data_IF_461024865876
#
_entry.id   IF_461024865876
#
_cell.length_a   1.000
_cell.length_b   1.000
_cell.length_c   1.000
_cell.angle_alpha   90.00
_cell.angle_beta   90.00
_cell.angle_gamma   90.00
#
_symmetry.space_group_name_H-M   'P 1'
#
loop_
_entity.id
_entity.type
_entity.pdbx_description
1 polymer ?
#
# COMPACT_ATOMS: atom_id res chain seq x y z
N UNK A 1 20.32 3.31 10.50
CA UNK A 1 19.35 2.21 11.01
C UNK A 1 17.83 2.44 10.84
N UNK A 2 17.15 3.47 10.69
CA UNK A 2 15.55 3.74 10.85
C UNK A 2 15.14 3.32 9.05
N UNK A 3 15.80 3.86 8.17
CA UNK A 3 15.82 3.47 6.47
C UNK A 3 15.24 1.89 6.73
N UNK A 4 16.10 1.20 7.24
CA UNK A 4 16.33 -0.29 7.12
C UNK A 4 15.23 -0.82 7.74
N UNK A 5 14.74 -0.24 8.91
CA UNK A 5 13.71 -0.53 9.53
C UNK A 5 12.54 -0.36 9.31
N UNK A 6 12.34 0.91 8.54
CA UNK A 6 11.24 1.25 7.37
C UNK A 6 11.02 0.15 6.03
N UNK A 7 12.24 -0.32 5.48
CA UNK A 7 12.15 -0.97 4.61
C UNK A 7 12.21 -3.12 5.00
N UNK A 8 12.29 -3.04 5.79
CA UNK A 8 11.46 -4.24 6.71
C UNK A 8 10.23 -4.05 6.52
N UNK A 9 9.49 -3.53 7.50
CA UNK A 9 8.47 -3.16 7.79
C UNK A 9 7.44 -3.31 6.39
N UNK A 10 7.86 -2.09 5.39
CA UNK A 10 6.73 -1.77 4.18
C UNK A 10 7.17 -3.97 3.55
N UNK A 11 8.62 -4.35 3.42
CA UNK A 11 8.27 -5.73 2.77
C UNK A 11 7.42 -6.67 3.47
N UNK A 12 7.60 -6.40 4.52
CA UNK A 12 6.55 -7.15 5.50
C UNK A 12 5.15 -7.23 5.20
N UNK A 13 4.75 -5.74 5.25
CA UNK A 13 3.54 -5.79 4.70
C UNK A 13 3.24 -5.92 3.53
N UNK A 14 3.74 -6.01 2.80
CA UNK A 14 3.52 -5.87 1.17
C UNK A 14 3.62 -7.85 0.79
N UNK A 15 4.07 -8.47 1.88
CA UNK A 15 4.34 -9.95 1.76
C UNK A 15 2.61 -10.41 2.38
N UNK A 16 2.85 -9.73 3.74
CA UNK A 16 1.42 -9.99 4.11
C UNK A 16 -0.38 -9.98 3.46
N UNK A 17 -0.46 -8.70 2.64
CA UNK A 17 -1.31 -8.05 2.06
C UNK A 17 -1.10 -9.17 0.73
N UNK A 18 -0.39 -9.38 0.38
CA UNK A 18 -0.03 -10.73 -1.00
C UNK A 18 -0.12 -11.71 -0.27
N UNK A 19 0.21 -12.47 0.73
CA UNK A 19 -0.69 -14.07 1.08
C UNK A 19 -1.46 -13.49 1.65
N UNK A 20 -2.53 -12.52 1.57
CA UNK A 20 -3.73 -12.67 2.02
C UNK A 20 -4.87 -12.27 0.71
N UNK A 21 -4.38 -11.44 0.14
CA UNK A 21 -5.15 -11.38 -1.24
C UNK A 21 -5.44 -12.64 -1.90
N UNK A 22 -4.12 -13.86 -1.87
CA UNK A 22 -4.08 -15.04 -2.65
C UNK A 22 -4.87 -16.16 -1.81
N UNK A 23 -4.50 -16.11 -0.49
CA UNK A 23 -5.13 -17.01 0.39
C UNK A 23 -7.07 -16.98 0.82
N UNK A 24 -6.83 -15.58 0.38
CA UNK A 24 -8.44 -14.72 1.00
C UNK A 24 -9.57 -15.55 0.53
N UNK A 25 -9.77 -16.11 -1.42
CA UNK A 25 -10.43 -16.76 -1.99
C UNK A 25 -10.20 -18.59 -1.66
N UNK A 26 -9.68 -18.80 -0.67
CA UNK A 26 -9.45 -20.50 -0.48
C UNK A 26 -10.41 -20.72 0.53
N UNK A 27 -10.85 -19.54 1.47
CA UNK A 27 -11.95 -19.88 2.42
C UNK A 27 -13.04 -19.05 2.90
N UNK A 28 -13.00 -18.18 1.71
CA UNK A 28 -14.11 -17.44 1.37
C UNK A 28 -14.96 -16.40 2.54
N UNK A 29 -14.05 -16.13 2.91
CA UNK A 29 -14.79 -15.12 4.54
C UNK A 29 -15.42 -13.62 4.43
N UNK A 30 -15.20 -13.68 2.72
CA UNK A 30 -16.66 -12.58 2.53
C UNK A 30 -17.63 -13.02 2.42
N UNK A 31 -19.14 -12.53 3.18
CA UNK A 31 -20.25 -12.79 2.73
C UNK A 31 -21.50 -11.60 2.50
N UNK A 32 -22.85 -12.46 2.83
CA UNK A 32 -23.58 -10.94 2.45
C UNK A 32 -23.47 -9.83 3.92
N UNK A 33 -23.32 -8.86 3.46
CA UNK A 33 -23.07 -7.53 4.67
C UNK A 33 -21.43 -7.45 5.34
N UNK A 34 -20.57 -8.66 5.03
CA UNK A 34 -19.27 -8.13 5.74
C UNK A 34 -18.39 -8.35 3.80
N UNK A 35 -18.83 -7.39 3.36
CA UNK A 35 -17.72 -7.23 2.01
C UNK A 35 -16.38 -8.03 2.20
N UNK A 36 -15.70 -8.09 3.55
CA UNK A 36 -14.28 -7.71 3.13
C UNK A 36 -14.11 -9.15 4.11
N UNK A 37 -12.74 -9.91 4.08
CA UNK A 37 -12.53 -10.94 5.60
C UNK A 37 -11.92 -10.14 6.81
N UNK A 38 -12.51 -10.71 7.92
CA UNK A 38 -12.44 -9.68 9.23
C UNK A 38 -10.90 -9.68 9.58
N UNK A 39 -9.96 -10.50 8.59
CA UNK A 39 -8.80 -10.24 8.74
C UNK A 39 -8.40 -8.55 8.50
N UNK A 40 -8.64 -7.87 7.87
CA UNK A 40 -8.77 -6.52 7.49
C UNK A 40 -8.69 -5.55 8.61
N UNK A 41 -9.12 -5.97 9.51
CA UNK A 41 -9.49 -5.26 10.60
C UNK A 41 -7.90 -5.12 11.60
N UNK A 42 -7.19 -6.15 11.47
CA UNK A 42 -5.50 -6.04 11.61
C UNK A 42 -4.60 -5.96 10.46
N UNK A 43 -5.25 -6.05 9.43
CA UNK A 43 -4.11 -5.36 8.30
C UNK A 43 -4.44 -3.95 7.64
N UNK A 44 -5.78 -3.42 8.07
CA UNK A 44 -6.09 -1.95 7.45
C UNK A 44 -4.55 -1.05 8.55
N UNK A 45 -4.55 -0.89 9.66
CA UNK A 45 -4.00 -0.09 10.13
C UNK A 45 -2.10 -0.60 9.75
N UNK A 46 -1.93 -1.73 10.00
CA UNK A 46 -0.53 -1.83 8.95
C UNK A 46 -0.65 -1.29 7.71
N UNK A 47 -1.45 -1.73 6.78
CA UNK A 47 -1.05 -0.91 5.51
C UNK A 47 -1.60 0.06 5.79
N UNK A 48 -2.14 0.69 6.52
CA UNK A 48 -2.27 2.12 6.25
C UNK A 48 -0.76 3.30 6.73
N UNK A 49 -0.18 2.66 7.77
CA UNK A 49 0.94 2.94 8.22
C UNK A 49 2.32 2.64 7.19
N UNK A 50 2.15 1.66 6.14
CA UNK A 50 3.05 1.09 4.79
C UNK A 50 2.55 1.95 3.63
N UNK A 51 1.43 2.65 3.50
CA UNK A 51 1.16 3.57 2.41
C UNK A 51 1.75 4.74 3.14
N UNK A 52 1.87 5.24 4.00
CA UNK A 52 2.10 6.65 4.69
C UNK A 52 4.14 7.28 4.40
N UNK A 53 4.28 5.72 4.97
CA UNK A 53 5.61 5.46 5.05
C UNK A 53 6.26 5.52 3.38
N UNK A 54 5.34 4.46 2.63
CA UNK A 54 5.88 4.68 1.42
C UNK A 54 5.65 5.89 0.40
N UNK A 55 4.68 6.25 0.81
CA UNK A 55 4.66 8.18 0.36
C UNK A 55 5.77 8.92 0.79
N UNK A 56 6.10 8.90 1.98
CA UNK A 56 6.80 9.85 2.55
C UNK A 56 8.38 9.48 1.39
N UNK A 57 8.98 7.85 1.73
CA UNK A 57 10.30 7.94 1.43
C UNK A 57 10.36 7.91 -0.56
N UNK A 58 9.09 7.85 -1.03
CA UNK A 58 9.05 7.93 -2.20
C UNK A 58 9.10 9.56 -2.78
N UNK A 59 8.65 10.54 -1.93
CA UNK A 59 8.49 11.45 -2.35
C UNK A 59 9.90 12.28 -1.99
N UNK A 60 10.59 11.79 -0.63
CA UNK A 60 11.88 12.07 -0.48
C UNK A 60 12.86 11.64 -1.42
N UNK A 61 12.67 10.74 -2.58
CA UNK A 61 13.41 9.54 -3.52
C UNK A 61 12.93 10.93 -4.44
N UNK A 62 11.88 10.93 -5.08
CA UNK A 62 11.28 12.15 -5.99
C UNK A 62 12.40 13.94 -5.80
N UNK A 63 11.87 14.07 -4.55
CA UNK A 63 12.59 15.44 -4.36
C UNK A 63 13.98 15.30 -4.34
N UNK A 64 14.76 14.52 -4.40
CA UNK A 64 16.61 14.11 -4.49
C UNK A 64 17.04 14.35 -5.76
N UNK A 65 16.28 13.96 -6.91
CA UNK A 65 16.47 13.34 -8.15
C UNK A 65 16.84 14.84 -8.95
N UNK A 66 16.78 15.94 -8.65
CA UNK A 66 16.53 17.36 -9.54
C UNK A 66 15.79 17.12 -10.67
N UNK A 67 15.39 18.61 -11.30
CA UNK A 67 14.34 18.76 -12.36
C UNK A 67 14.63 18.54 -13.67
N UNK A 68 16.26 18.11 -14.01
CA UNK A 68 16.10 18.69 -15.09
C UNK A 68 16.23 17.86 -16.42
N UNK A 69 15.98 16.72 -16.29
CA UNK A 69 16.08 15.55 -17.07
C UNK A 69 14.99 14.14 -16.28
N UNK A 70 14.53 13.97 -17.54
CA UNK A 70 13.84 12.38 -17.42
C UNK A 70 14.32 11.07 -17.42
N UNK A 71 15.05 10.59 -15.72
CA UNK A 71 16.03 9.87 -16.15
C UNK A 71 14.90 8.27 -15.85
N UNK A 72 15.24 7.16 -15.80
CA UNK A 72 14.80 6.08 -15.35
C UNK A 72 14.30 5.88 -14.01
N UNK A 73 15.08 6.87 -13.22
CA UNK A 73 14.89 6.82 -11.23
C UNK A 73 14.15 8.22 -11.10
N UNK A 74 14.22 9.11 -11.96
CA UNK A 74 12.87 9.93 -12.20
C UNK A 74 11.57 9.27 -12.11
N UNK A 75 11.39 8.97 -13.31
CA UNK A 75 10.06 8.12 -13.46
C UNK A 75 9.16 6.66 -12.89
N UNK A 76 10.68 5.85 -12.47
CA UNK A 76 10.59 5.27 -10.37
C UNK A 76 10.41 5.75 -9.42
N UNK A 77 10.68 7.01 -8.96
CA UNK A 77 10.35 7.44 -7.96
C UNK A 77 8.66 8.73 -7.93
N UNK A 78 8.59 9.22 -9.41
CA UNK A 78 7.17 9.72 -9.43
C UNK A 78 6.35 8.46 -9.29
N UNK A 79 6.62 7.20 -10.10
CA UNK A 79 5.47 5.91 -10.28
C UNK A 79 5.55 5.72 -8.74
N UNK A 80 6.36 5.55 -7.92
CA UNK A 80 6.09 4.68 -6.90
C UNK A 80 5.39 5.79 -5.62
N UNK A 81 5.67 7.38 -5.94
CA UNK A 81 4.77 8.40 -5.09
C UNK A 81 3.76 8.72 -5.40
N UNK A 82 3.23 8.69 -6.66
CA UNK A 82 2.19 8.64 -7.42
C UNK A 82 1.20 7.52 -7.25
N UNK A 83 1.53 6.51 -7.63
CA UNK A 83 1.47 5.23 -7.11
C UNK A 83 0.63 4.93 -5.52
N UNK A 84 1.72 5.09 -4.29
CA UNK A 84 0.73 5.11 -2.85
C UNK A 84 0.43 6.90 -2.81
N UNK A 85 -0.10 7.80 -3.23
CA UNK A 85 -1.08 8.43 -3.38
C UNK A 85 -2.42 7.37 -3.85
N UNK A 86 -2.07 7.44 -5.30
CA UNK A 86 -3.59 6.99 -5.61
C UNK A 86 -4.04 6.08 -5.08
N UNK A 87 -2.97 4.75 -4.46
CA UNK A 87 -3.40 3.41 -3.78
C UNK A 87 -4.16 3.95 -2.66
N UNK A 88 -3.57 4.68 -1.97
CA UNK A 88 -3.36 5.11 -0.33
C UNK A 88 -5.24 5.96 -0.32
N UNK A 89 -5.09 6.85 -1.25
CA UNK A 89 -6.96 7.84 -1.73
C UNK A 89 -7.89 6.86 -1.41
N UNK A 90 -7.71 5.91 -2.26
CA UNK A 90 -8.82 4.56 -2.42
C UNK A 90 -8.83 3.63 -0.82
N UNK A 91 -7.40 3.71 -0.49
CA UNK A 91 -8.14 2.45 0.60
C UNK A 91 -8.35 3.17 1.83
N UNK A 92 -8.20 4.90 2.10
CA UNK A 92 -8.56 5.61 3.01
C UNK A 92 -10.13 5.95 2.76
N UNK A 93 -10.40 6.28 1.60
CA UNK A 93 -11.60 6.39 0.92
C UNK A 93 -12.93 5.11 1.90
N UNK A 94 -12.06 4.00 1.02
CA UNK A 94 -12.62 2.84 1.66
C UNK A 94 -12.93 2.05 3.22
N UNK A 95 -11.69 2.68 3.51
CA UNK A 95 -11.89 1.96 5.00
C UNK A 95 -12.35 2.78 6.17
N UNK A 96 -12.70 4.43 5.76
CA UNK A 96 -12.86 5.18 6.87
C UNK A 96 -14.73 5.03 6.37
N UNK A 97 -15.50 4.80 5.15
CA UNK A 97 -16.90 4.87 5.02
C UNK A 97 -16.93 3.63 5.38
N UNK A 98 -16.24 2.45 5.82
CA UNK A 98 -16.86 1.10 6.01
C UNK A 98 -17.13 1.56 7.94
N UNK A 99 -16.50 2.26 8.69
CA UNK A 99 -16.38 2.50 9.60
C UNK A 99 -17.64 3.76 9.79
N UNK A 100 -18.17 4.40 9.04
CA UNK A 100 -19.63 4.96 8.91
C UNK A 100 -20.55 4.39 8.76
N UNK A 101 -21.58 4.53 9.91
CA UNK A 101 -22.55 3.53 10.18
C UNK A 101 -23.90 4.43 8.95
N UNK A 102 -23.73 5.85 8.63
CA UNK A 102 -24.20 6.16 7.85
C UNK A 102 -24.30 6.23 6.56
N UNK A 103 -23.16 5.60 5.92
CA UNK A 103 -22.55 5.20 4.83
C UNK A 103 -22.83 4.26 4.12
N UNK A 104 -24.13 4.58 3.26
CA UNK A 104 -25.35 3.61 2.42
C UNK A 104 -24.26 3.28 1.64
N UNK A 105 -23.26 2.26 1.22
CA UNK A 105 -22.48 2.25 0.20
C UNK A 105 -23.34 1.53 -1.27
N UNK A 106 -22.57 2.34 -2.10
CA UNK A 106 -22.34 1.51 -3.09
C UNK A 106 -22.36 0.33 -3.32
N UNK A 107 -23.48 -0.35 -4.21
CA UNK A 107 -22.94 -1.81 -4.00
C UNK A 107 -21.67 -2.50 -4.17
N UNK A 108 -22.26 -3.36 -3.48
CA UNK A 108 -21.02 -4.84 -2.65
C UNK A 108 -19.94 -4.85 -4.04
N UNK A 109 -20.43 -4.52 -5.41
CA UNK A 109 -19.86 -5.12 -6.77
C UNK A 109 -18.66 -3.76 -6.41
N UNK A 110 -19.02 -2.83 -6.08
CA UNK A 110 -17.89 -1.24 -6.18
C UNK A 110 -16.86 -1.51 -5.07
N UNK A 111 -16.92 -1.71 -3.77
CA UNK A 111 -16.27 -2.17 -2.67
C UNK A 111 -15.35 -2.88 -2.97
N UNK A 112 -15.45 -3.78 -3.89
CA UNK A 112 -14.57 -5.50 -4.21
C UNK A 112 -13.62 -4.65 -5.12
N UNK A 113 -14.01 -4.02 -6.31
CA UNK A 113 -13.25 -3.31 -7.04
C UNK A 113 -12.13 -2.13 -6.35
N UNK A 114 -12.35 -1.47 -5.35
CA UNK A 114 -11.31 -1.17 -4.58
C UNK A 114 -10.79 -1.47 -3.81
N UNK A 115 -11.00 -3.10 -3.47
CA UNK A 115 -9.91 -4.02 -2.98
C UNK A 115 -9.44 -4.96 -3.35
N UNK A 116 -9.56 -5.05 -5.16
CA UNK A 116 -9.00 -5.23 -5.39
C UNK A 116 -7.85 -4.59 -6.58
N UNK A 117 -7.94 -3.10 -5.96
CA UNK A 117 -6.63 -2.21 -6.41
C UNK A 117 -5.57 -2.09 -5.13
N UNK A 118 -6.09 -2.02 -3.99
CA UNK A 118 -5.46 -2.37 -2.56
C UNK A 118 -4.61 -3.63 -2.64
N UNK A 119 -5.18 -4.30 -2.69
CA UNK A 119 -4.77 -6.24 -2.72
C UNK A 119 -3.60 -6.10 -4.15
N UNK A 120 -3.91 -5.69 -5.02
CA UNK A 120 -2.42 -5.17 -6.40
C UNK A 120 -1.27 -4.38 -6.02
N UNK A 121 -2.27 -3.28 -5.47
CA UNK A 121 -1.27 -1.98 -5.77
C UNK A 121 -0.33 -1.79 -3.97
N UNK A 122 -0.81 -2.53 -3.32
CA UNK A 122 0.29 -2.20 -1.90
C UNK A 122 1.55 -2.99 -2.00
N UNK A 123 1.04 -4.34 -2.04
CA UNK A 123 2.32 -5.68 -1.95
C UNK A 123 3.62 -5.16 -3.11
N UNK A 124 2.69 -4.54 -4.36
CA UNK A 124 3.63 -3.77 -5.43
C UNK A 124 4.66 -2.60 -4.93
N UNK A 125 3.70 -1.66 -4.53
CA UNK A 125 4.54 -0.33 -3.97
C UNK A 125 5.36 -0.80 -2.90
N UNK A 126 5.00 -1.19 -1.99
CA UNK A 126 5.44 -1.64 -0.90
C UNK A 126 6.65 -2.61 -0.90
N UNK A 127 6.56 -3.25 -1.36
CA UNK A 127 7.88 -4.48 -1.77
C UNK A 127 8.91 -3.58 -2.90
N UNK A 128 8.53 -2.52 -3.36
CA UNK A 128 9.72 -2.07 -4.35
C UNK A 128 10.12 -0.50 -3.44
N UNK A 129 9.35 -0.27 -2.63
CA UNK A 129 9.78 0.84 -2.08
C UNK A 129 10.51 0.28 -0.86
N UNK A 130 10.41 -0.77 -0.27
CA UNK A 130 10.81 -1.47 0.91
C UNK A 130 12.40 -1.90 0.76
N UNK A 131 12.21 -3.01 -0.09
CA UNK A 131 13.75 -3.27 -1.15
C UNK A 131 14.90 -2.22 -1.38
N UNK A 132 13.79 -1.12 -1.87
CA UNK A 132 14.81 -0.11 -2.03
C UNK A 132 15.44 0.51 -0.80
N UNK A 133 14.94 0.25 0.13
CA UNK A 133 15.24 1.28 1.37
C UNK A 133 16.28 0.39 2.02
N UNK A 134 15.73 -1.04 2.14
CA UNK A 134 16.89 -1.95 2.47
C UNK A 134 18.02 -2.30 2.12
N UNK A 135 18.03 -1.92 0.65
CA UNK A 135 19.48 -1.65 -0.44
C UNK A 135 20.40 -0.22 0.38
N UNK A 136 19.31 0.69 0.38
CA UNK A 136 20.16 1.96 0.30
C UNK A 136 20.92 2.30 1.44
N UNK A 137 20.61 1.49 2.73
CA UNK A 137 21.25 1.17 3.90
C UNK A 137 22.82 0.48 3.76
N UNK A 138 23.08 -0.08 2.70
CA UNK A 138 24.58 -0.79 2.21
C UNK A 138 25.40 0.03 1.88
N UNK A 139 25.52 1.30 1.42
CA UNK A 139 26.55 2.04 0.76
C UNK A 139 27.00 3.22 1.79
N UNK A 140 26.72 3.54 2.96
CA UNK A 140 27.15 4.31 3.81
C UNK A 140 27.78 3.50 4.96
N UNK A 141 28.70 3.07 5.13
CA UNK A 141 29.82 2.71 6.34
C UNK A 141 31.08 3.66 5.84
#
# INVERSE_FOLDING_TARGET
>A
MLKKICGLYLFAVAVLVAVHTVVEPLYHASGPGQPYSPFWTIVNPLTALAIVLGAVFSYLRKTGLGGDSVTREFLVANTLFYGFLFVGIMFFWNWFNLMNPAFTAIGDDTVSLVWIVVDAGVPLLAAATGIHLLRSGSQGG
#
